data_IF_235471731392
#
_entry.id   IF_235471731392
#
_cell.length_a   1.000
_cell.length_b   1.000
_cell.length_c   1.000
_cell.angle_alpha   90.00
_cell.angle_beta   90.00
_cell.angle_gamma   90.00
#
_symmetry.space_group_name_H-M   'P 1'
#
loop_
_entity.id
_entity.type
_entity.pdbx_description
1 polymer ?
#
# COMPACT_ATOMS: atom_id res chain seq x y z
N UNK A 1 -2.72 -12.12 6.45
CA UNK A 1 -2.24 -11.86 7.60
C UNK A 1 -3.04 -12.19 8.78
N UNK A 2 -4.36 -12.78 8.82
CA UNK A 2 -4.97 -12.91 10.38
C UNK A 2 -4.63 -14.46 10.66
N UNK A 3 -4.71 -15.32 9.87
CA UNK A 3 -4.24 -16.58 10.35
C UNK A 3 -2.75 -16.94 10.78
N UNK A 4 -2.01 -15.45 10.96
CA UNK A 4 -1.16 -15.58 11.76
C UNK A 4 -1.50 -14.69 13.22
N UNK A 5 -2.01 -14.14 13.62
CA UNK A 5 -2.32 -13.70 14.56
C UNK A 5 -2.35 -11.89 14.60
N UNK A 6 -2.60 -11.42 13.45
CA UNK A 6 -2.08 -9.74 13.31
C UNK A 6 -3.29 -9.55 13.07
N UNK A 7 -3.75 -8.47 14.63
CA UNK A 7 -5.03 -7.81 14.80
C UNK A 7 -5.30 -6.55 14.19
N UNK A 8 -4.31 -5.77 13.80
CA UNK A 8 -4.58 -4.60 13.12
C UNK A 8 -4.11 -4.44 12.02
N UNK A 9 -4.96 -3.67 11.31
CA UNK A 9 -4.92 -3.84 9.48
C UNK A 9 -5.39 -2.58 8.99
N UNK A 10 -4.45 -1.71 8.30
CA UNK A 10 -5.26 -0.51 8.08
C UNK A 10 -5.50 -0.91 6.03
N UNK A 11 -6.20 -0.55 5.20
CA UNK A 11 -6.51 -0.34 3.79
C UNK A 11 -6.33 0.56 3.18
N UNK A 12 -5.92 1.31 2.41
CA UNK A 12 -6.02 2.37 1.28
C UNK A 12 -5.91 1.71 0.07
N UNK A 13 -7.13 1.73 -0.13
CA UNK A 13 -7.62 2.00 -1.42
C UNK A 13 -8.55 3.09 -2.00
N UNK A 14 -8.64 3.95 -3.29
CA UNK A 14 -9.36 4.78 -3.94
C UNK A 14 -10.40 4.39 -4.73
N UNK A 15 -10.33 3.10 -5.90
CA UNK A 15 -10.84 2.45 -6.40
C UNK A 15 -12.46 1.55 -5.39
N UNK A 16 -13.13 1.52 -6.74
CA UNK A 16 -14.54 0.56 -6.61
C UNK A 16 -14.13 -0.84 -6.76
N UNK A 17 -15.29 -1.56 -5.98
CA UNK A 17 -15.68 -3.18 -6.67
C UNK A 17 -16.02 -3.32 -8.17
N UNK A 18 -15.19 -3.71 -9.05
CA UNK A 18 -15.83 -3.97 -10.12
C UNK A 18 -16.12 -5.32 -10.34
N UNK A 19 -17.41 -5.90 -11.20
CA UNK A 19 -17.69 -6.81 -11.70
C UNK A 19 -16.64 -8.00 -12.06
N UNK A 20 -15.78 -7.90 -11.94
CA UNK A 20 -14.44 -8.48 -12.30
C UNK A 20 -13.25 -9.18 -11.28
N UNK A 21 -13.68 -8.18 -10.22
CA UNK A 21 -13.06 -8.23 -9.28
C UNK A 21 -13.49 -9.67 -8.08
N UNK A 22 -14.74 -10.21 -7.86
CA UNK A 22 -14.67 -10.73 -7.25
C UNK A 22 -14.17 -12.09 -7.39
N UNK A 23 -13.94 -12.63 -8.48
CA UNK A 23 -13.45 -13.90 -9.54
C UNK A 23 -11.67 -13.82 -8.49
N UNK A 24 -11.13 -12.56 -8.66
CA UNK A 24 -9.51 -12.77 -8.45
C UNK A 24 -9.53 -11.92 -7.44
N UNK A 25 -10.09 -11.28 -6.58
CA UNK A 25 -9.92 -10.48 -5.08
C UNK A 25 -11.09 -11.04 -3.96
N UNK A 26 -10.32 -12.00 -3.18
CA UNK A 26 -10.95 -12.92 -2.50
C UNK A 26 -11.75 -12.20 -1.21
N UNK A 27 -11.80 -10.80 -0.78
CA UNK A 27 -12.51 -10.04 -0.36
C UNK A 27 -13.83 -9.67 -0.73
N UNK A 28 -14.21 -9.63 -1.55
CA UNK A 28 -15.09 -9.20 -2.65
C UNK A 28 -16.15 -10.18 -3.02
N UNK A 29 -17.62 -9.45 -3.03
CA UNK A 29 -18.70 -10.52 -3.48
C UNK A 29 -19.37 -9.60 -4.49
N UNK A 30 -20.71 -10.52 -5.41
CA UNK A 30 -20.98 -9.93 -5.82
C UNK A 30 -21.98 -8.61 -5.64
N UNK A 31 -22.47 -8.72 -4.64
CA UNK A 31 -22.94 -7.18 -3.61
C UNK A 31 -22.56 -6.29 -3.65
N UNK A 32 -21.18 -6.58 -3.29
CA UNK A 32 -19.91 -5.51 -3.25
C UNK A 32 -19.92 -4.50 -4.93
N UNK A 33 -20.52 -5.50 -6.00
CA UNK A 33 -20.27 -4.67 -7.27
C UNK A 33 -21.72 -3.84 -7.47
N UNK A 34 -22.92 -4.04 -6.53
CA UNK A 34 -24.31 -3.68 -7.11
C UNK A 34 -23.50 -1.95 -6.54
N UNK A 35 -24.73 -1.14 -7.25
CA UNK A 35 -24.98 0.01 -6.94
C UNK A 35 -24.15 1.03 -7.51
N UNK A 36 -22.87 0.86 -8.38
CA UNK A 36 -22.10 1.28 -8.71
C UNK A 36 -20.50 1.22 -7.96
N UNK A 37 -21.08 0.01 -7.25
CA UNK A 37 -19.73 -0.67 -6.68
C UNK A 37 -19.41 -0.01 -5.37
N UNK A 38 -18.90 -0.78 -4.27
CA UNK A 38 -18.48 0.06 -2.89
C UNK A 38 -17.06 0.24 -3.12
N UNK A 39 -16.72 0.93 -1.73
CA UNK A 39 -15.35 1.29 -2.32
C UNK A 39 -14.61 -0.24 -1.83
N UNK A 40 -13.40 -0.49 -2.56
CA UNK A 40 -12.53 -1.94 -2.22
C UNK A 40 -12.16 -1.87 -0.68
N UNK A 41 -11.41 -0.33 -0.04
CA UNK A 41 -10.89 -0.44 1.30
C UNK A 41 -12.14 -0.86 2.25
N UNK A 42 -13.38 -0.49 1.93
CA UNK A 42 -14.55 -0.70 2.80
C UNK A 42 -15.10 -1.81 3.08
N UNK A 43 -15.49 -1.78 1.74
CA UNK A 43 -15.26 -3.89 1.07
C UNK A 43 -14.57 -4.44 2.30
N UNK A 44 -13.63 -4.36 1.71
CA UNK A 44 -12.14 -5.12 2.35
C UNK A 44 -12.35 -5.43 3.95
N UNK A 45 -12.57 -4.19 4.86
CA UNK A 45 -12.94 -4.25 6.15
C UNK A 45 -13.97 -4.59 6.77
N UNK A 46 -15.01 -4.92 5.58
CA UNK A 46 -16.38 -5.56 6.10
C UNK A 46 -16.31 -7.05 6.02
N UNK A 47 -15.56 -7.66 5.28
CA UNK A 47 -15.02 -8.94 4.89
C UNK A 47 -14.22 -9.71 5.83
N UNK A 48 -13.17 -8.62 5.90
CA UNK A 48 -12.29 -9.21 7.09
C UNK A 48 -12.99 -9.39 8.43
N UNK A 49 -13.61 -8.21 9.04
CA UNK A 49 -14.54 -8.42 10.27
C UNK A 49 -15.29 -9.29 10.32
N UNK A 50 -15.89 -9.58 8.94
CA UNK A 50 -17.22 -11.19 8.75
C UNK A 50 -16.33 -12.28 9.31
N UNK A 51 -14.88 -12.05 8.61
CA UNK A 51 -14.07 -13.76 8.64
C UNK A 51 -13.58 -13.54 10.25
N UNK A 52 -13.63 -12.54 10.66
CA UNK A 52 -12.38 -12.46 12.07
C UNK A 52 -12.53 -11.51 12.92
N UNK A 53 -14.18 -11.44 13.59
CA UNK A 53 -14.62 -10.36 14.69
C UNK A 53 -13.56 -9.73 15.18
N UNK A 54 -12.42 -10.23 16.05
CA UNK A 54 -11.59 -9.20 16.48
C UNK A 54 -10.34 -8.71 15.95
N UNK A 55 -10.63 -8.89 14.57
CA UNK A 55 -9.43 -7.93 13.83
C UNK A 55 -10.15 -6.57 14.06
N UNK A 56 -9.29 -5.38 13.99
CA UNK A 56 -9.33 -4.15 14.08
C UNK A 56 -8.98 -3.51 13.13
N UNK A 57 -9.31 -4.11 12.06
CA UNK A 57 -9.41 -3.49 10.57
C UNK A 57 -10.04 -1.63 10.40
N UNK A 58 -9.69 -1.16 9.36
CA UNK A 58 -9.59 0.15 9.23
C UNK A 58 -9.38 0.21 7.75
N UNK A 59 -10.17 1.33 6.90
CA UNK A 59 -9.82 1.48 5.62
C UNK A 59 -9.97 2.92 5.49
N UNK A 60 -9.36 2.83 4.42
CA UNK A 60 -8.80 4.41 4.11
C UNK A 60 -9.20 4.64 2.52
N UNK A 61 -9.83 5.41 2.13
CA UNK A 61 -10.76 5.63 0.57
C UNK A 61 -9.68 6.91 0.39
N UNK A 62 -8.39 6.52 -0.42
CA UNK A 62 -7.31 7.77 -0.76
C UNK A 62 -6.45 6.91 -1.81
N UNK A 63 -6.43 7.68 -2.61
CA UNK A 63 -5.25 7.39 -4.19
C UNK A 63 -4.09 8.29 -3.67
N UNK A 64 -2.89 7.33 -3.79
CA UNK A 64 -1.72 7.22 -3.41
C UNK A 64 -1.00 8.38 -4.42
N UNK A 65 -0.30 9.64 -4.16
CA UNK A 65 -0.03 10.65 -5.26
C UNK A 65 1.57 9.84 -6.40
N UNK A 66 1.09 10.00 -7.41
CA UNK A 66 1.86 9.19 -8.21
C UNK A 66 3.13 10.55 -9.07
N UNK A 67 4.06 10.05 -8.88
CA UNK A 67 4.95 11.31 -9.92
C UNK A 67 4.55 10.83 -11.30
N UNK A 68 5.17 11.69 -11.68
CA UNK A 68 4.73 12.20 -13.33
C UNK A 68 3.15 12.39 -13.54
N UNK A 69 2.15 12.34 -12.72
CA UNK A 69 0.73 12.70 -12.97
C UNK A 69 0.97 14.22 -12.78
N UNK A 70 -0.23 14.65 -14.10
CA UNK A 70 -0.59 16.18 -13.61
C UNK A 70 -1.42 16.45 -12.52
N UNK A 71 -1.33 17.77 -11.76
CA UNK A 71 -1.98 17.89 -10.65
C UNK A 71 -3.07 18.99 -11.08
N UNK A 72 -4.58 18.63 -11.21
CA UNK A 72 -5.33 19.67 -11.54
C UNK A 72 -5.19 21.07 -10.77
N UNK A 73 -5.59 22.26 -11.30
CA UNK A 73 -5.23 23.44 -10.92
C UNK A 73 -6.24 23.65 -9.44
N UNK A 74 -6.01 24.01 -8.33
CA UNK A 74 -6.94 24.09 -7.06
C UNK A 74 -6.70 22.72 -6.48
N UNK A 75 -6.26 21.81 -6.76
CA UNK A 75 -6.06 20.16 -6.35
C UNK A 75 -4.41 19.82 -5.04
N UNK A 76 -3.97 21.32 -5.22
CA UNK A 76 -2.63 21.06 -4.90
C UNK A 76 -2.46 20.62 -3.39
N UNK A 77 -3.50 21.44 -2.68
CA UNK A 77 -3.35 21.53 -1.14
C UNK A 77 -4.50 20.14 -0.87
N UNK A 78 -5.37 19.76 -1.66
CA UNK A 78 -5.61 18.43 -1.26
C UNK A 78 -4.54 17.21 -1.72
N UNK A 79 -4.02 16.96 -2.51
CA UNK A 79 -3.05 16.31 -2.95
C UNK A 79 -1.75 16.16 -1.69
N UNK A 80 -0.97 17.33 -0.72
CA UNK A 80 -0.46 17.71 -0.05
C UNK A 80 -0.90 16.96 1.46
N UNK A 81 -2.06 16.81 1.28
CA UNK A 81 -3.11 16.59 2.62
C UNK A 81 -3.39 14.81 2.41
N UNK A 82 -3.28 14.67 1.55
CA UNK A 82 -3.25 13.21 1.00
C UNK A 82 -1.61 12.48 1.19
N UNK A 83 -0.58 13.32 0.80
CA UNK A 83 0.73 13.02 1.00
C UNK A 83 1.30 12.76 3.09
N UNK A 84 0.59 13.96 3.43
CA UNK A 84 0.46 14.31 4.87
C UNK A 84 -0.03 12.87 5.37
N UNK A 85 -1.30 12.35 4.97
CA UNK A 85 -2.35 11.27 5.60
C UNK A 85 -1.28 10.41 5.47
N UNK A 86 -1.03 9.68 4.27
CA UNK A 86 -0.14 8.86 4.18
C UNK A 86 1.14 8.57 4.52
N UNK A 87 1.64 9.67 5.15
CA UNK A 87 2.81 9.45 6.16
C UNK A 87 2.14 9.36 7.74
N UNK A 88 1.42 9.89 8.19
CA UNK A 88 0.81 9.35 9.03
C UNK A 88 0.49 8.14 9.39
N UNK A 89 -0.36 7.85 8.69
CA UNK A 89 -0.69 6.26 8.55
C UNK A 89 0.71 5.05 8.53
N UNK A 90 1.68 5.60 7.50
CA UNK A 90 3.17 4.82 7.77
C UNK A 90 3.67 4.63 9.30
N UNK A 91 3.83 5.93 9.30
CA UNK A 91 4.42 6.27 10.74
C UNK A 91 3.61 5.89 11.90
N UNK A 92 2.50 5.44 11.69
CA UNK A 92 1.53 4.57 12.90
C UNK A 92 1.55 3.10 12.73
N UNK A 93 2.34 2.33 11.45
CA UNK A 93 2.05 1.02 11.61
C UNK A 93 3.68 0.42 11.73
N UNK A 94 3.83 -0.56 12.01
CA UNK A 94 5.02 -1.46 12.19
C UNK A 94 5.58 -1.36 10.88
N UNK A 95 5.05 -1.95 9.87
CA UNK A 95 5.41 -2.44 8.75
C UNK A 95 4.01 -1.97 7.40
N UNK A 96 4.78 -2.13 6.64
CA UNK A 96 3.71 -1.57 5.33
C UNK A 96 4.15 -2.28 4.14
N UNK A 97 2.59 -2.97 3.15
CA UNK A 97 2.66 -3.81 2.01
C UNK A 97 2.46 -2.91 0.95
N UNK A 98 3.47 -2.65 0.29
CA UNK A 98 3.09 -2.30 -1.70
C UNK A 98 2.47 -2.74 -2.44
N UNK A 99 0.88 -3.07 -2.19
CA UNK A 99 0.52 -3.49 -3.14
C UNK A 99 -0.17 -3.17 -4.09
N UNK A 100 -0.23 -1.75 -4.30
CA UNK A 100 -0.76 -1.14 -5.85
C UNK A 100 0.04 -1.61 -6.67
N UNK A 101 -0.78 -1.28 -8.02
CA UNK A 101 -0.62 -2.01 -9.47
C UNK A 101 0.48 -1.39 -10.04
N UNK A 102 0.38 -0.16 -10.43
CA UNK A 102 2.01 0.28 -11.18
C UNK A 102 3.14 1.25 -10.41
N UNK A 103 4.21 1.33 -11.07
CA UNK A 103 5.46 1.29 -10.70
C UNK A 103 5.43 2.83 -9.75
N UNK A 104 4.65 3.50 -10.07
CA UNK A 104 4.45 5.07 -9.85
C UNK A 104 3.91 5.04 -8.43
N UNK A 105 2.77 4.37 -8.30
CA UNK A 105 2.05 4.72 -7.35
C UNK A 105 2.81 3.95 -5.55
N UNK A 106 4.19 3.18 -6.35
CA UNK A 106 5.34 2.44 -5.32
C UNK A 106 6.04 3.46 -4.56
N UNK A 107 6.00 4.72 -5.31
CA UNK A 107 7.27 5.34 -4.96
C UNK A 107 7.00 6.17 -3.64
N UNK A 108 6.11 7.34 -3.80
CA UNK A 108 5.81 7.47 -2.46
C UNK A 108 6.02 6.82 -1.31
N UNK A 109 5.16 5.88 -1.12
CA UNK A 109 5.12 4.90 0.44
C UNK A 109 6.63 4.16 0.42
N UNK A 110 7.60 4.06 -0.56
CA UNK A 110 8.91 3.85 -0.36
C UNK A 110 9.69 4.51 -0.15
N UNK A 111 9.76 5.71 -0.04
CA UNK A 111 10.46 7.01 0.22
C UNK A 111 9.99 7.26 1.60
N UNK A 112 8.93 7.42 2.13
CA UNK A 112 7.79 7.57 3.15
C UNK A 112 8.57 6.55 4.28
N UNK A 113 8.77 5.12 3.45
CA UNK A 113 9.19 3.95 4.62
C UNK A 113 10.64 3.82 5.04
N UNK A 114 11.09 4.40 3.87
CA UNK A 114 12.52 4.60 4.15
C UNK A 114 13.15 6.02 4.80
N UNK A 115 12.42 6.96 4.90
CA UNK A 115 12.32 8.21 5.63
C UNK A 115 12.37 8.06 7.08
N UNK A 116 10.71 6.99 7.38
CA UNK A 116 10.52 6.90 8.50
C UNK A 116 11.11 5.32 9.36
N UNK A 117 11.84 4.79 8.64
CA UNK A 117 12.95 3.78 9.14
C UNK A 117 11.87 2.50 9.27
N UNK A 118 10.74 2.13 8.59
CA UNK A 118 9.56 1.28 8.55
C UNK A 118 9.58 -0.26 7.60
N UNK A 119 9.39 -0.54 7.97
CA UNK A 119 9.36 -2.15 7.50
C UNK A 119 8.59 -1.83 5.99
N UNK A 120 9.10 -1.93 4.99
CA UNK A 120 8.35 -1.98 3.59
C UNK A 120 8.40 -3.08 3.08
N UNK A 121 7.18 -4.22 2.22
CA UNK A 121 7.41 -5.32 1.80
C UNK A 121 6.82 -4.88 0.51
N UNK A 122 7.12 -4.72 -0.83
CA UNK A 122 6.81 -4.62 -2.35
C UNK A 122 6.14 -6.31 -2.23
N UNK A 123 5.17 -6.45 -2.75
CA UNK A 123 4.65 -7.28 -4.18
C UNK A 123 4.52 -7.01 -5.48
N UNK A 124 5.06 -7.39 -6.32
CA UNK A 124 4.48 -6.75 -8.46
C UNK A 124 4.24 -8.28 -8.41
N UNK A 125 3.25 -7.96 -9.74
CA UNK A 125 2.96 -9.33 -10.35
C UNK A 125 3.18 -9.07 -11.77
N UNK A 126 3.56 -9.91 -12.21
CA UNK A 126 3.65 -9.91 -14.24
C UNK A 126 2.83 -10.71 -14.61
N UNK A 127 2.52 -11.23 -15.96
CA UNK A 127 1.70 -12.45 -16.63
C UNK A 127 1.45 -13.42 -15.57
N UNK A 128 3.03 -14.25 -15.73
CA UNK A 128 3.53 -15.70 -15.36
C UNK A 128 4.46 -15.76 -14.42
N UNK A 129 4.68 -14.44 -13.60
CA UNK A 129 5.93 -14.13 -12.69
C UNK A 129 5.61 -13.16 -11.64
N UNK A 130 6.10 -13.05 -10.47
CA UNK A 130 5.59 -12.12 -9.73
C UNK A 130 7.43 -12.15 -8.83
N UNK A 131 6.98 -10.85 -8.15
CA UNK A 131 8.44 -10.09 -7.37
C UNK A 131 8.06 -10.08 -5.82
N UNK A 132 9.03 -10.67 -4.88
CA UNK A 132 8.38 -9.66 -3.08
C UNK A 132 10.14 -9.93 -3.03
N UNK A 133 9.72 -8.47 -2.60
CA UNK A 133 11.29 -7.94 -1.67
C UNK A 133 10.69 -7.27 -0.62
N UNK A 134 11.97 -6.73 0.54
CA UNK A 134 11.93 -6.29 1.59
C UNK A 134 12.29 -5.27 1.25
N UNK A 135 12.18 -4.31 1.49
CA UNK A 135 13.37 -2.74 1.61
C UNK A 135 14.52 -3.04 2.86
N UNK A 136 15.40 -2.25 2.17
CA UNK A 136 16.83 -1.77 3.73
C UNK A 136 15.67 -0.49 4.49
N UNK A 137 15.52 -1.46 5.33
CA UNK A 137 15.04 -0.60 6.47
C UNK A 137 16.72 -0.07 7.07
N UNK A 138 16.52 1.43 7.91
CA UNK A 138 18.11 1.98 8.03
C UNK A 138 18.64 1.09 9.09
N UNK A 139 20.84 0.62 8.92
CA UNK A 139 20.95 -0.04 10.16
C UNK A 139 20.36 0.49 11.07
N UNK A 140 20.69 -0.63 12.20
CA UNK A 140 20.51 -0.61 13.67
C UNK A 140 21.56 -0.11 14.14
N UNK A 141 21.91 1.21 15.11
CA UNK A 141 22.94 1.66 14.65
C UNK A 141 24.06 0.90 16.28
N UNK A 142 23.89 0.22 15.92
CA UNK A 142 24.53 -1.15 17.35
C UNK A 142 25.31 -2.34 16.98
N UNK A 143 25.29 -3.14 15.85
CA UNK A 143 26.21 -3.98 14.98
C UNK A 143 27.43 -3.35 14.80
N UNK A 144 28.83 -4.23 15.14
CA UNK A 144 30.10 -3.83 14.97
C UNK A 144 30.28 -4.28 13.85
N UNK A 145 29.64 -5.07 13.38
CA UNK A 145 29.55 -5.22 11.61
C UNK A 145 29.05 -4.74 10.83
N UNK A 146 29.55 -4.20 10.00
CA UNK A 146 28.54 -3.08 8.78
C UNK A 146 27.68 -3.33 8.44
N UNK A 147 26.86 -3.31 8.78
CA UNK A 147 25.10 -3.89 7.77
C UNK A 147 24.58 -3.01 6.70
N UNK A 148 25.17 -3.09 5.92
CA UNK A 148 24.71 -2.13 4.52
C UNK A 148 23.52 -2.24 4.39
N UNK A 149 22.52 -1.09 4.24
CA UNK A 149 21.31 -1.36 3.85
C UNK A 149 20.97 -2.05 2.55
N UNK A 150 19.93 -2.69 2.88
CA UNK A 150 19.65 -3.56 1.29
C UNK A 150 18.86 -2.38 0.12
N UNK A 151 18.96 -2.53 -0.68
CA UNK A 151 17.90 -1.52 -1.65
C UNK A 151 16.85 -1.94 -1.49
N UNK A 152 15.90 -0.77 -2.28
CA UNK A 152 14.79 -0.54 -1.99
C UNK A 152 14.28 -1.34 -3.97
N UNK A 153 13.23 -1.83 -3.90
CA UNK A 153 12.25 -1.62 -5.19
C UNK A 153 12.60 -0.75 -6.35
N UNK A 154 13.03 0.71 -5.84
CA UNK A 154 14.10 1.29 -6.91
C UNK A 154 15.20 1.12 -7.48
N UNK A 155 15.87 0.80 -6.42
CA UNK A 155 17.55 0.72 -6.32
C UNK A 155 17.92 -0.34 -7.92
N UNK A 156 17.34 -1.07 -8.64
CA UNK A 156 17.53 -2.25 -9.31
C UNK A 156 17.66 -1.34 -10.90
N UNK A 157 17.16 -0.10 -11.06
CA UNK A 157 16.84 0.62 -12.02
C UNK A 157 17.54 2.19 -12.42
N UNK A 158 18.06 2.37 -12.91
CA UNK A 158 18.34 3.90 -13.61
C UNK A 158 17.46 5.03 -13.48
N UNK A 159 15.73 4.62 -14.39
CA UNK A 159 14.99 5.09 -14.84
C UNK A 159 14.42 5.79 -13.53
N UNK A 160 13.91 6.45 -13.61
CA UNK A 160 12.67 7.43 -12.54
C UNK A 160 11.25 7.06 -12.23
N UNK A 161 10.69 6.89 -11.58
CA UNK A 161 9.25 6.38 -11.77
C UNK A 161 8.35 7.31 -12.29
N UNK A 162 8.46 7.73 -13.80
CA UNK A 162 7.80 8.82 -14.62
C UNK A 162 6.73 7.49 -15.85
N UNK A 163 6.08 7.87 -16.00
CA UNK A 163 5.20 7.68 -17.26
C UNK A 163 6.01 8.32 -18.63
#
# INVERSE_FOLDING_TARGET
LQAWGVRNVTLVDSGKVSMSNPLRQSLYTLDDCLNGGEYKANAAVRSLSRIHPDVRAESVVMAVPMPGHSIPSGEESAVVEDCRRLQDLIAAHDATFLLTDTRESRWLPSLLCANANKIAITAALGFDSFLVMRHGAAPAENDGTSRRRLGCYFCYDVVAPVD
#
